data_IF_485809900657
#
_entry.id   IF_485809900657
#
_cell.length_a   1.000
_cell.length_b   1.000
_cell.length_c   1.000
_cell.angle_alpha   90.00
_cell.angle_beta   90.00
_cell.angle_gamma   90.00
#
_symmetry.space_group_name_H-M   'P 1'
#
loop_
_entity.id
_entity.type
_entity.pdbx_description
1 polymer ?
#
# COMPACT_ATOMS: atom_id res chain seq x y z
N UNK A 1 4.32 -10.08 11.98
CA UNK A 1 4.81 -11.70 12.29
C UNK A 1 5.52 -12.58 12.80
N UNK A 2 6.05 -12.71 14.06
CA UNK A 2 7.09 -13.32 14.58
C UNK A 2 7.59 -14.61 14.00
N UNK A 3 8.71 -15.26 13.85
CA UNK A 3 9.09 -16.27 14.17
C UNK A 3 9.76 -17.03 14.62
N UNK A 4 9.70 -18.08 14.94
CA UNK A 4 10.57 -19.06 16.10
C UNK A 4 11.93 -19.50 15.34
N UNK A 5 11.77 -19.53 13.87
CA UNK A 5 13.19 -19.77 13.11
C UNK A 5 12.84 -19.17 12.06
N UNK A 6 13.44 -18.42 10.80
CA UNK A 6 13.39 -18.40 9.37
C UNK A 6 14.73 -18.46 9.04
N UNK A 7 14.41 -19.88 7.73
CA UNK A 7 15.81 -19.97 7.26
C UNK A 7 15.40 -20.26 5.75
N UNK A 8 16.65 -19.30 4.79
CA UNK A 8 16.40 -19.62 3.55
C UNK A 8 16.39 -20.78 2.82
N UNK A 9 15.45 -20.50 1.63
CA UNK A 9 14.95 -21.73 1.20
C UNK A 9 15.35 -21.99 -0.15
N UNK A 10 15.91 -22.34 -1.62
CA UNK A 10 15.89 -22.67 -2.66
C UNK A 10 14.64 -23.46 -3.33
N UNK A 11 13.94 -22.62 -3.37
CA UNK A 11 12.16 -23.42 -3.78
C UNK A 11 11.47 -22.52 -4.93
N UNK A 12 12.12 -22.21 -6.00
CA UNK A 12 11.61 -21.54 -6.70
C UNK A 12 11.11 -19.93 -6.89
N UNK A 13 9.67 -19.39 -6.53
CA UNK A 13 9.40 -18.13 -5.98
C UNK A 13 9.43 -17.88 -3.98
N UNK A 14 9.54 -19.01 -3.34
CA UNK A 14 9.81 -19.62 -2.00
C UNK A 14 11.48 -18.88 -1.59
N UNK A 15 11.21 -18.26 -0.95
CA UNK A 15 13.21 -17.66 -1.05
C UNK A 15 13.35 -18.45 0.39
N UNK A 16 12.45 -17.69 1.63
CA UNK A 16 12.44 -17.87 3.15
C UNK A 16 11.51 -19.13 3.52
N UNK A 17 11.34 -19.87 4.38
CA UNK A 17 10.57 -20.70 5.37
C UNK A 17 10.76 -20.32 6.93
N UNK A 18 9.33 -20.57 7.84
CA UNK A 18 9.87 -20.38 8.89
C UNK A 18 8.14 -20.44 10.05
N UNK A 19 8.72 -21.14 11.05
CA UNK A 19 7.23 -21.17 12.08
C UNK A 19 7.02 -20.10 13.07
N UNK A 20 5.69 -19.58 12.83
CA UNK A 20 5.20 -18.17 13.39
C UNK A 20 5.37 -18.78 14.82
N UNK A 21 5.79 -17.72 15.89
CA UNK A 21 5.28 -17.70 17.62
C UNK A 21 4.12 -18.21 17.85
N UNK A 22 3.19 -17.36 17.10
CA UNK A 22 1.98 -17.35 17.51
C UNK A 22 1.21 -17.82 16.73
N UNK A 23 0.78 -19.16 16.66
CA UNK A 23 0.40 -20.13 15.35
C UNK A 23 -0.89 -19.82 14.59
N UNK A 24 -1.97 -19.71 16.00
CA UNK A 24 -2.83 -18.94 14.68
C UNK A 24 -3.35 -19.99 14.15
N UNK A 25 -2.93 -20.97 13.77
CA UNK A 25 -3.66 -21.97 12.86
C UNK A 25 -2.82 -22.18 11.57
N UNK A 26 -1.16 -21.74 11.56
CA UNK A 26 -0.39 -21.25 10.73
C UNK A 26 0.79 -22.39 11.79
N UNK A 27 1.37 -23.24 10.95
CA UNK A 27 2.57 -24.11 11.41
C UNK A 27 3.66 -23.57 10.45
N UNK A 28 3.61 -23.65 8.94
CA UNK A 28 4.89 -23.51 8.03
C UNK A 28 4.22 -22.37 7.22
N UNK A 29 5.32 -21.30 7.57
CA UNK A 29 4.90 -20.11 6.68
C UNK A 29 5.81 -19.36 5.15
N UNK A 30 5.82 -19.68 4.54
CA UNK A 30 6.83 -19.09 3.17
C UNK A 30 7.05 -17.24 2.82
N UNK A 31 8.07 -17.20 2.46
CA UNK A 31 8.38 -15.75 2.32
C UNK A 31 8.89 -15.43 0.99
N UNK A 32 8.20 -14.87 0.68
CA UNK A 32 8.79 -14.71 -1.25
C UNK A 32 8.85 -12.99 -1.52
N UNK A 33 10.31 -13.34 -1.50
CA UNK A 33 10.81 -11.62 -1.83
C UNK A 33 10.52 -10.74 -3.18
N UNK A 34 10.26 -9.87 -3.13
CA UNK A 34 10.30 -9.28 -5.01
C UNK A 34 11.24 -8.57 -5.04
N UNK A 35 11.28 -7.98 -6.37
CA UNK A 35 12.31 -7.16 -6.94
C UNK A 35 12.98 -6.04 -6.24
N UNK A 36 14.36 -5.76 -6.34
CA UNK A 36 14.64 -4.69 -5.30
C UNK A 36 14.06 -2.95 -6.01
N UNK A 37 14.04 -2.89 -7.89
CA UNK A 37 13.69 -1.96 -8.26
C UNK A 37 12.59 -2.22 -9.23
N UNK A 38 11.27 -3.07 -8.61
CA UNK A 38 9.71 -2.61 -9.24
C UNK A 38 8.94 -3.41 -8.68
N UNK A 39 7.68 -3.21 -8.61
CA UNK A 39 6.37 -4.27 -8.04
C UNK A 39 6.42 -5.47 -7.98
N UNK A 40 5.88 -6.49 -6.91
CA UNK A 40 5.71 -7.58 -6.99
C UNK A 40 4.55 -7.54 -7.74
N UNK A 41 4.64 -8.39 -9.12
CA UNK A 41 3.34 -8.71 -9.73
C UNK A 41 2.37 -9.58 -9.95
N UNK A 42 1.07 -9.39 -10.37
CA UNK A 42 0.35 -10.38 -10.32
C UNK A 42 1.04 -12.35 -9.99
N UNK A 43 2.00 -12.32 -11.20
CA UNK A 43 2.49 -13.58 -11.79
C UNK A 43 3.32 -14.31 -11.01
N UNK A 44 4.23 -13.68 -10.32
CA UNK A 44 4.89 -13.54 -8.93
C UNK A 44 3.79 -13.94 -8.20
N UNK A 45 2.97 -13.35 -7.36
CA UNK A 45 2.15 -13.66 -6.67
C UNK A 45 1.86 -15.34 -6.85
N UNK A 46 0.70 -14.97 -8.19
CA UNK A 46 0.49 -16.81 -8.73
C UNK A 46 1.03 -17.73 -8.83
N UNK A 47 2.55 -17.82 -8.92
CA UNK A 47 3.40 -18.57 -8.76
C UNK A 47 4.29 -18.64 -8.04
N UNK A 48 4.15 -17.95 -6.75
CA UNK A 48 4.76 -17.92 -5.42
C UNK A 48 3.20 -18.65 -4.72
N UNK A 49 2.25 -18.98 -4.49
CA UNK A 49 1.44 -18.95 -3.78
C UNK A 49 1.03 -20.64 -4.90
N UNK A 50 1.50 -21.14 -5.95
CA UNK A 50 1.16 -22.12 -6.52
C UNK A 50 2.57 -23.09 -5.39
N UNK A 51 3.68 -22.55 -5.96
CA UNK A 51 4.51 -23.46 -5.34
C UNK A 51 4.64 -23.89 -3.63
N UNK A 52 3.60 -22.51 -2.72
CA UNK A 52 3.47 -22.50 -1.63
C UNK A 52 2.59 -23.80 -1.00
N UNK A 53 1.69 -23.80 -2.14
CA UNK A 53 0.90 -24.75 -2.03
C UNK A 53 1.06 -26.25 -2.22
N UNK A 54 1.81 -26.23 -3.43
CA UNK A 54 2.60 -27.64 -3.46
C UNK A 54 3.65 -28.04 -2.47
N UNK A 55 4.02 -27.00 -1.58
CA UNK A 55 4.96 -27.31 -0.69
C UNK A 55 4.63 -27.54 0.29
N UNK A 56 3.20 -27.62 0.89
CA UNK A 56 2.39 -28.43 2.07
C UNK A 56 2.93 -26.59 2.95
N UNK A 57 3.31 -25.56 2.69
CA UNK A 57 2.85 -24.30 3.35
C UNK A 57 1.29 -23.89 3.92
N UNK A 58 1.68 -23.27 4.96
CA UNK A 58 -0.06 -23.23 5.54
C UNK A 58 -0.49 -21.30 5.24
N UNK A 59 0.67 -20.47 4.60
CA UNK A 59 0.77 -19.35 4.68
C UNK A 59 1.73 -18.86 3.93
N UNK A 60 1.44 -17.66 3.04
CA UNK A 60 2.84 -17.00 1.78
C UNK A 60 2.82 -15.59 2.72
N UNK A 61 4.34 -14.68 2.86
CA UNK A 61 4.36 -13.59 3.11
C UNK A 61 5.36 -13.21 1.69
N UNK A 62 4.85 -12.30 0.62
CA UNK A 62 5.44 -11.43 -0.15
C UNK A 62 5.98 -9.99 0.50
N UNK A 63 7.50 -10.35 0.31
CA UNK A 63 7.96 -8.97 0.55
C UNK A 63 8.35 -8.45 -0.51
N UNK A 64 7.90 -6.73 -0.69
CA UNK A 64 7.98 -6.17 -1.63
C UNK A 64 8.29 -4.65 -1.63
N UNK A 65 8.80 -3.89 -1.96
CA UNK A 65 9.50 -2.24 -2.21
C UNK A 65 7.96 -1.69 -2.74
N UNK A 66 7.36 -2.61 -3.72
CA UNK A 66 5.99 -2.49 -4.39
C UNK A 66 5.49 -3.50 -4.88
N UNK A 67 3.83 -3.15 -5.28
CA UNK A 67 3.45 -4.25 -5.17
C UNK A 67 2.39 -3.66 -6.66
N UNK A 68 1.65 -4.51 -7.26
CA UNK A 68 0.70 -4.07 -8.82
C UNK A 68 -1.00 -4.48 -7.96
N UNK A 69 -1.78 -3.28 -7.70
CA UNK A 69 -2.87 -3.16 -7.27
C UNK A 69 -3.37 -4.80 -7.25
N UNK A 70 -3.47 -5.14 -8.86
CA UNK A 70 -3.95 -6.43 -9.00
C UNK A 70 -3.40 -7.94 -8.66
N UNK A 71 -2.02 -7.96 -8.03
CA UNK A 71 -1.51 -8.68 -7.21
C UNK A 71 -1.82 -8.97 -6.13
N UNK A 72 -2.27 -7.80 -5.50
CA UNK A 72 -3.17 -7.65 -3.82
C UNK A 72 -4.35 -8.41 -3.95
N UNK A 73 -5.42 -8.17 -5.07
CA UNK A 73 -6.58 -8.87 -5.12
C UNK A 73 -6.23 -10.98 -5.10
N UNK A 74 -5.51 -11.11 -5.20
CA UNK A 74 -5.01 -12.40 -5.55
C UNK A 74 -5.35 -13.43 -4.11
N UNK A 75 -6.20 -14.08 -4.32
CA UNK A 75 -6.53 -14.97 -3.40
C UNK A 75 -6.38 -16.68 -3.38
N UNK A 76 -6.55 -17.51 -2.37
CA UNK A 76 -6.50 -19.17 -3.06
C UNK A 76 -7.57 -19.32 -1.14
N UNK A 77 -8.18 -20.69 -1.51
CA UNK A 77 -8.90 -21.24 -1.08
C UNK A 77 -8.15 -21.64 0.27
N UNK A 78 -6.90 -22.02 0.45
CA UNK A 78 -6.40 -23.00 0.91
C UNK A 78 -4.80 -22.12 1.39
N UNK A 79 -4.40 -21.05 0.75
CA UNK A 79 -3.25 -20.59 1.71
C UNK A 79 -2.97 -19.10 1.88
N UNK A 80 -3.11 -18.69 3.29
CA UNK A 80 -3.13 -17.47 3.73
C UNK A 80 -2.16 -16.68 2.84
N UNK A 81 -2.64 -15.29 2.09
CA UNK A 81 -1.53 -14.38 1.73
C UNK A 81 -1.79 -13.42 2.45
N UNK A 82 -0.42 -12.80 2.73
CA UNK A 82 0.03 -11.87 3.47
C UNK A 82 1.04 -11.02 2.30
N UNK A 83 0.79 -9.33 2.33
CA UNK A 83 1.74 -8.75 1.39
C UNK A 83 2.51 -7.88 2.67
N UNK A 84 3.65 -7.54 2.65
CA UNK A 84 4.73 -6.76 3.44
C UNK A 84 5.47 -6.05 2.43
N UNK A 85 5.34 -4.54 3.00
CA UNK A 85 6.36 -3.68 2.04
C UNK A 85 7.50 -3.09 2.77
N UNK A 86 8.85 -3.33 1.98
CA UNK A 86 9.83 -3.21 2.93
C UNK A 86 10.13 -1.46 2.45
N UNK A 87 11.13 -1.23 3.42
CA UNK A 87 11.56 0.50 3.47
C UNK A 87 12.25 0.38 2.26
N UNK A 88 12.48 1.59 1.61
CA UNK A 88 13.08 1.98 0.86
C UNK A 88 14.67 1.84 1.41
N UNK A 89 14.91 2.57 2.54
CA UNK A 89 15.96 2.59 3.59
C UNK A 89 17.02 1.42 3.40
N UNK A 90 16.18 0.38 3.27
CA UNK A 90 17.07 -0.73 3.20
C UNK A 90 17.91 -0.87 1.90
N UNK A 91 17.79 -0.44 1.41
CA UNK A 91 18.88 -0.16 -0.45
C UNK A 91 19.61 0.47 -0.37
N UNK A 92 19.93 1.84 0.86
CA UNK A 92 20.67 2.93 1.21
C UNK A 92 21.48 2.26 2.76
N UNK A 93 22.15 1.58 2.61
CA UNK A 93 22.80 0.37 4.03
C UNK A 93 23.35 1.06 4.75
N UNK A 94 23.48 2.79 4.40
CA UNK A 94 24.05 3.24 5.43
C UNK A 94 23.73 4.65 6.12
N UNK A 95 22.12 4.20 5.82
CA UNK A 95 20.67 4.75 6.39
C UNK A 95 20.21 3.88 7.70
N UNK A 96 20.47 2.46 7.98
CA UNK A 96 19.90 1.90 8.32
C UNK A 96 20.54 2.35 10.16
N UNK A 97 21.54 2.99 10.27
CA UNK A 97 22.68 2.89 11.58
C UNK A 97 21.77 4.07 12.03
N UNK A 98 21.03 5.33 12.23
CA UNK A 98 20.65 6.52 12.31
C UNK A 98 19.08 6.48 12.89
N UNK A 99 18.30 5.54 12.31
CA UNK A 99 17.21 5.57 13.16
C UNK A 99 16.72 4.32 13.77
N UNK A 100 16.60 4.29 15.23
CA UNK A 100 16.24 3.35 16.13
C UNK A 100 14.25 3.44 15.66
N UNK A 101 14.35 3.27 14.54
CA UNK A 101 12.64 3.12 14.16
C UNK A 101 12.41 1.42 13.33
N UNK A 102 12.49 0.76 14.60
CA UNK A 102 12.80 -0.81 14.86
C UNK A 102 11.66 -1.58 13.66
N UNK A 103 10.89 -1.06 12.67
CA UNK A 103 10.35 -1.86 11.78
C UNK A 103 10.74 -1.85 10.39
N UNK A 104 11.34 -2.19 9.63
CA UNK A 104 11.84 -2.48 8.46
C UNK A 104 10.96 -3.29 7.48
N UNK A 105 9.37 -3.63 7.99
CA UNK A 105 8.28 -4.46 7.06
C UNK A 105 7.23 -3.59 7.99
N UNK A 106 6.72 -3.40 7.31
CA UNK A 106 5.06 -3.12 7.43
C UNK A 106 3.80 -3.42 6.79
N UNK A 107 3.05 -3.98 7.52
CA UNK A 107 1.54 -4.35 6.54
C UNK A 107 0.46 -3.37 6.45
N UNK A 108 0.85 -2.78 5.87
CA UNK A 108 -0.39 -1.65 5.27
C UNK A 108 -1.71 -2.10 4.45
N UNK A 109 -3.10 -1.80 5.00
CA UNK A 109 -4.14 -2.49 4.40
C UNK A 109 -4.48 -1.60 3.21
N UNK A 110 -5.49 -1.81 2.77
CA UNK A 110 -5.91 -1.04 1.36
C UNK A 110 -6.52 0.14 1.69
N UNK A 111 -6.53 1.47 1.21
CA UNK A 111 -6.99 2.52 1.42
C UNK A 111 -8.80 2.49 1.31
N UNK A 112 -9.43 2.68 2.62
CA UNK A 112 -10.63 2.63 2.57
C UNK A 112 -11.66 3.95 1.72
N UNK A 113 -11.84 3.53 0.88
CA UNK A 113 -12.63 4.95 -0.18
C UNK A 113 -14.42 4.67 -0.28
N UNK A 114 -15.19 5.80 -0.31
CA UNK A 114 -16.50 5.97 -0.85
C UNK A 114 -16.29 6.43 -2.18
N UNK A 115 -17.41 6.13 -2.65
CA UNK A 115 -17.31 6.48 -4.65
C UNK A 115 -18.84 7.26 -4.26
N UNK A 116 -18.75 8.24 -4.71
CA UNK A 116 -20.56 9.13 -4.70
C UNK A 116 -20.55 9.42 -6.12
N UNK A 117 -21.36 9.12 -7.08
CA UNK A 117 -22.03 9.51 -8.34
C UNK A 117 -23.35 10.96 -7.73
N UNK A 118 -22.68 11.92 -8.47
CA UNK A 118 -23.50 13.23 -8.62
C UNK A 118 -23.95 13.36 -10.12
N UNK A 119 -25.24 13.39 -10.64
CA UNK A 119 -25.76 13.20 -12.12
C UNK A 119 -24.26 12.49 -12.94
N UNK A 120 -23.78 13.08 -13.83
CA UNK A 120 -22.71 12.47 -14.69
C UNK A 120 -21.32 12.65 -14.28
N UNK A 121 -20.90 12.74 -12.74
CA UNK A 121 -19.93 12.98 -12.18
C UNK A 121 -19.17 12.04 -10.86
N UNK A 122 -18.37 11.69 -10.63
CA UNK A 122 -17.91 11.13 -9.10
C UNK A 122 -17.14 11.30 -8.75
N UNK A 123 -17.01 11.38 -7.15
CA UNK A 123 -16.57 12.04 -6.33
C UNK A 123 -15.91 11.02 -5.22
N UNK A 124 -14.68 10.90 -5.26
CA UNK A 124 -13.86 10.01 -4.02
C UNK A 124 -13.97 10.48 -2.88
N UNK A 125 -14.23 10.09 -1.64
CA UNK A 125 -13.85 10.30 -0.55
C UNK A 125 -12.88 9.58 -0.03
N UNK A 126 -11.48 9.81 0.74
CA UNK A 126 -11.21 8.67 1.52
C UNK A 126 -11.11 8.89 2.98
N UNK A 127 -11.32 7.27 3.68
CA UNK A 127 -11.91 7.25 4.46
C UNK A 127 -10.97 7.22 5.77
N UNK A 128 -9.96 6.87 4.94
CA UNK A 128 -8.59 6.51 5.70
C UNK A 128 -7.72 5.17 5.43
N UNK A 129 -6.76 4.82 5.76
CA UNK A 129 -5.99 3.66 5.32
C UNK A 129 -5.97 2.75 6.83
N UNK A 130 -5.95 1.41 6.76
CA UNK A 130 -6.00 0.65 7.75
C UNK A 130 -4.70 0.60 7.95
N UNK A 131 -3.52 0.46 9.44
CA UNK A 131 -2.65 0.31 9.12
C UNK A 131 -2.37 -0.90 10.15
N UNK A 132 -1.81 -1.80 10.20
CA UNK A 132 -1.56 -2.79 10.75
C UNK A 132 -0.60 -2.43 11.37
N UNK A 133 0.02 -2.62 12.38
CA UNK A 133 1.30 -2.97 13.49
C UNK A 133 1.32 -4.04 13.66
N UNK A 134 2.40 -4.44 13.06
CA UNK A 134 2.57 -5.90 13.24
C UNK A 134 3.70 -6.38 14.95
N UNK A 135 3.93 -4.96 15.61
CA UNK A 135 4.29 -5.78 17.05
C UNK A 135 3.22 -5.90 17.85
N UNK A 136 1.81 -4.98 17.75
CA UNK A 136 0.57 -4.96 18.73
C UNK A 136 -0.25 -5.81 17.98
N UNK A 137 -0.04 -6.41 17.17
CA UNK A 137 -1.18 -7.25 16.45
C UNK A 137 -2.83 -6.14 15.86
N UNK A 138 -3.03 -4.70 16.30
CA UNK A 138 -3.79 -4.12 16.49
C UNK A 138 -4.34 -3.25 14.75
N UNK A 139 -4.85 -3.73 14.47
CA UNK A 139 -5.54 -2.36 12.56
C UNK A 139 -5.84 -1.30 13.30
N UNK A 140 -5.26 -0.19 12.64
CA UNK A 140 -5.73 0.94 13.06
C UNK A 140 -6.46 1.81 11.95
N UNK A 141 -7.89 2.01 11.88
CA UNK A 141 -7.98 2.81 10.54
C UNK A 141 -7.56 4.38 10.74
N UNK A 142 -6.36 4.91 10.44
CA UNK A 142 -6.00 6.02 10.45
C UNK A 142 -7.09 6.83 9.89
N UNK A 143 -7.42 8.21 10.47
CA UNK A 143 -8.27 9.61 10.19
C UNK A 143 -6.31 9.75 9.23
N UNK A 144 -7.28 11.14 8.28
CA UNK A 144 -6.12 11.64 7.62
C UNK A 144 -5.24 12.52 7.92
N UNK A 145 -4.98 12.23 9.65
CA UNK A 145 -4.06 12.62 10.12
C UNK A 145 -2.52 12.21 10.19
N UNK A 146 -2.92 10.54 9.18
CA UNK A 146 -1.29 10.20 9.12
C UNK A 146 -1.11 9.48 7.84
N UNK A 147 -2.31 10.77 7.04
CA UNK A 147 -1.70 10.22 5.13
C UNK A 147 -1.04 11.72 5.21
N UNK A 148 0.35 11.13 4.39
CA UNK A 148 1.00 12.38 3.94
C UNK A 148 0.51 13.17 2.84
N UNK A 149 -0.02 12.24 1.94
CA UNK A 149 -0.08 12.23 0.42
C UNK A 149 -1.61 11.84 -0.24
N UNK A 150 -2.36 11.47 -1.10
CA UNK A 150 -3.07 10.50 -1.57
C UNK A 150 -3.58 11.08 -2.93
N UNK A 151 -3.58 10.11 -3.97
CA UNK A 151 -4.04 10.32 -5.44
C UNK A 151 -4.82 9.64 -5.88
N UNK A 152 -5.44 10.45 -7.06
CA UNK A 152 -6.31 9.29 -8.06
C UNK A 152 -6.02 9.54 -9.11
N UNK A 153 -6.09 8.50 -9.94
CA UNK A 153 -6.21 8.74 -11.39
C UNK A 153 -7.62 8.07 -11.82
N UNK A 154 -8.04 9.33 -12.59
CA UNK A 154 -9.70 8.67 -13.06
C UNK A 154 -10.54 8.36 -13.69
N UNK A 155 -9.21 7.26 -14.24
CA UNK A 155 -9.09 6.64 -15.96
C UNK A 155 -8.10 5.39 -15.82
N UNK A 156 -7.85 4.57 -14.60
CA UNK A 156 -6.68 4.16 -15.26
C UNK A 156 -6.99 2.83 -15.41
N UNK A 157 -5.86 2.42 -15.99
CA UNK A 157 -5.00 1.32 -17.16
C UNK A 157 -5.01 -0.32 -16.90
N UNK A 158 -4.60 -0.13 -16.04
CA UNK A 158 -4.03 -1.45 -14.97
C UNK A 158 -2.64 -1.66 -15.63
N UNK A 159 -1.80 -0.44 -16.08
CA UNK A 159 -0.45 -0.82 -16.14
C UNK A 159 0.32 0.61 -15.62
N UNK A 160 -0.41 1.77 -15.76
CA UNK A 160 0.31 3.07 -15.31
C UNK A 160 -0.31 3.61 -14.21
N UNK A 161 -0.02 4.06 -13.11
CA UNK A 161 -0.76 5.07 -12.32
C UNK A 161 -0.77 6.63 -12.87
N UNK A 162 -1.48 7.28 -13.21
CA UNK A 162 -1.70 8.45 -13.94
C UNK A 162 -1.98 9.37 -12.59
N UNK A 163 -1.20 9.90 -12.14
CA UNK A 163 -1.94 11.08 -11.22
C UNK A 163 -2.69 12.09 -11.69
N UNK A 164 -4.27 12.43 -11.89
CA UNK A 164 -5.06 13.14 -12.06
C UNK A 164 -5.17 14.41 -11.39
N UNK A 165 -5.14 13.79 -9.84
CA UNK A 165 -5.82 14.74 -8.88
C UNK A 165 -4.85 14.23 -7.44
N UNK A 166 -4.30 15.35 -6.36
CA UNK A 166 -3.21 15.04 -5.37
C UNK A 166 -3.55 15.91 -4.69
N UNK A 167 -3.48 15.24 -3.23
CA UNK A 167 -3.84 16.22 -2.14
C UNK A 167 -2.86 15.72 -1.22
N UNK A 168 -2.59 16.48 0.13
CA UNK A 168 -1.84 16.65 1.14
C UNK A 168 -2.81 16.95 2.56
N UNK A 169 -3.53 16.11 3.07
CA UNK A 169 -3.99 16.77 4.28
C UNK A 169 -3.04 17.07 5.53
N UNK A 170 -2.15 17.10 5.47
CA UNK A 170 -1.06 17.57 6.33
C UNK A 170 -0.62 19.31 5.85
N UNK A 171 -1.73 20.14 6.90
CA UNK A 171 -1.95 21.79 6.50
C UNK A 171 -0.78 22.37 7.11
N UNK A 172 -0.43 21.64 7.91
CA UNK A 172 1.09 22.40 8.49
C UNK A 172 2.42 22.24 7.46
N UNK A 173 2.85 21.42 6.96
CA UNK A 173 3.70 21.14 5.94
C UNK A 173 3.87 22.50 4.76
N UNK A 174 2.50 22.99 5.16
CA UNK A 174 1.94 24.38 3.39
C UNK A 174 2.38 25.65 4.23
N UNK A 175 2.18 26.01 5.65
CA UNK A 175 2.94 27.25 5.91
C UNK A 175 4.44 27.60 5.73
N UNK A 176 4.74 26.78 5.27
CA UNK A 176 6.52 26.28 5.12
C UNK A 176 6.57 27.44 3.53
N UNK A 177 5.76 26.54 2.92
CA UNK A 177 5.67 26.55 1.15
C UNK A 177 5.30 28.13 1.02
N UNK A 178 3.85 28.56 1.50
CA UNK A 178 3.41 29.60 1.73
C UNK A 178 4.52 31.13 2.03
N UNK A 179 5.05 31.05 3.14
CA UNK A 179 6.02 31.80 3.16
C UNK A 179 7.75 32.06 1.93
N UNK A 180 7.93 30.63 1.66
CA UNK A 180 8.74 30.71 1.24
C UNK A 180 8.49 31.09 -0.91
N UNK A 181 7.32 30.63 -1.10
CA UNK A 181 6.83 31.40 -2.45
C UNK A 181 6.21 32.74 -2.48
N UNK A 182 6.40 33.53 -1.38
CA UNK A 182 6.20 34.90 -0.90
C UNK A 182 5.28 36.06 -1.72
N UNK A 183 3.94 34.73 -2.08
CA UNK A 183 3.02 35.55 -3.28
C UNK A 183 1.41 34.71 -3.26
N UNK A 184 0.30 35.66 -3.37
CA UNK A 184 -0.56 35.18 -3.30
C UNK A 184 -1.19 33.85 -3.52
N UNK A 185 -1.39 32.83 -2.62
CA UNK A 185 -2.00 31.61 -2.56
C UNK A 185 -3.44 31.77 -1.99
N UNK A 186 -4.56 31.85 -3.04
CA UNK A 186 -5.76 31.23 -3.46
C UNK A 186 -6.27 30.35 -2.40
N UNK A 187 -6.66 31.02 -1.01
CA UNK A 187 -6.60 30.23 -0.13
C UNK A 187 -8.13 28.90 -0.33
N UNK A 188 -8.51 29.50 -0.88
CA UNK A 188 -9.84 28.16 -1.56
C UNK A 188 -9.34 27.08 -2.15
N UNK A 189 -8.68 27.08 -3.29
CA UNK A 189 -7.96 26.25 -3.97
C UNK A 189 -6.68 25.72 -3.24
N UNK A 190 -6.50 25.94 -2.01
CA UNK A 190 -5.51 25.71 -0.95
C UNK A 190 -5.82 24.64 -0.50
N UNK A 191 -6.92 25.24 0.51
CA UNK A 191 -7.76 24.01 1.07
C UNK A 191 -8.20 23.01 0.22
N UNK A 192 -8.93 22.79 -0.73
CA UNK A 192 -9.12 21.52 -1.88
C UNK A 192 -7.84 20.81 -2.03
N UNK A 193 -6.72 21.27 -1.71
CA UNK A 193 -5.41 20.57 -1.60
C UNK A 193 -5.22 19.43 -0.50
N UNK A 194 -5.84 20.03 0.77
CA UNK A 194 -5.94 19.47 1.95
C UNK A 194 -6.76 18.71 2.20
N UNK A 195 -8.08 18.55 1.25
CA UNK A 195 -9.11 17.54 1.24
C UNK A 195 -8.42 16.27 1.48
N UNK A 196 -9.91 15.34 2.06
CA UNK A 196 -9.95 14.25 1.70
C UNK A 196 -11.06 13.50 1.31
N UNK A 197 -11.83 14.89 0.04
CA UNK A 197 -12.12 14.32 -1.13
C UNK A 197 -12.37 14.48 -2.39
N UNK A 198 -11.70 13.93 -3.36
CA UNK A 198 -11.66 14.24 -4.78
C UNK A 198 -12.34 15.87 -5.38
N UNK A 199 -12.09 16.44 -6.35
CA UNK A 199 -12.61 17.27 -6.97
C UNK A 199 -13.57 15.79 -8.08
N UNK A 200 -14.74 16.89 -8.27
CA UNK A 200 -15.44 16.06 -9.33
C UNK A 200 -14.83 15.60 -10.49
N UNK A 201 -15.42 14.63 -10.86
CA UNK A 201 -14.63 14.35 -12.39
C UNK A 201 -15.66 13.32 -13.14
N UNK A 202 -15.66 13.28 -14.74
CA UNK A 202 -15.84 12.30 -14.89
C UNK A 202 -15.48 10.81 -15.15
N UNK A 203 -16.45 9.97 -15.39
CA UNK A 203 -15.71 8.98 -15.74
C UNK A 203 -14.93 8.81 -17.31
N UNK A 204 -14.02 8.28 -17.65
CA UNK A 204 -13.01 7.97 -18.71
C UNK A 204 -13.33 6.83 -19.61
N UNK A 205 -12.49 6.16 -20.32
CA UNK A 205 -12.92 4.72 -21.05
C UNK A 205 -12.62 4.32 -20.48
N UNK A 206 -11.63 3.40 -19.50
CA UNK A 206 -11.30 2.07 -19.03
C UNK A 206 -12.39 2.27 -17.72
N UNK A 207 -13.41 3.05 -17.37
CA UNK A 207 -14.20 3.16 -16.34
C UNK A 207 -13.79 2.83 -15.06
N UNK A 208 -12.71 2.99 -14.34
CA UNK A 208 -12.33 2.61 -13.52
C UNK A 208 -11.11 3.91 -13.23
N UNK A 209 -11.03 3.38 -11.87
CA UNK A 209 -10.17 4.61 -10.82
C UNK A 209 -9.31 3.88 -10.12
N UNK A 210 -8.12 4.65 -9.84
CA UNK A 210 -7.31 4.08 -8.67
C UNK A 210 -7.20 5.09 -7.86
N UNK A 211 -6.62 4.82 -6.21
CA UNK A 211 -6.57 5.76 -5.47
C UNK A 211 -5.40 5.17 -4.69
N UNK A 212 -4.43 6.07 -4.63
CA UNK A 212 -3.01 5.73 -3.77
C UNK A 212 -2.71 6.79 -2.65
N UNK A 213 -2.46 6.13 -1.45
CA UNK A 213 -2.00 6.37 -0.37
C UNK A 213 -0.60 6.35 -0.15
N UNK A 214 -0.16 7.47 0.05
CA UNK A 214 0.79 7.69 0.86
C UNK A 214 1.15 7.97 2.94
N UNK A 215 1.70 7.47 3.54
CA UNK A 215 1.88 7.91 4.60
C UNK A 215 3.21 8.65 4.65
N UNK A 216 3.33 9.04 6.59
CA UNK A 216 4.47 10.26 6.89
C UNK A 216 5.83 9.20 6.34
N UNK A 217 5.91 8.23 6.51
CA UNK A 217 6.89 6.91 6.72
C UNK A 217 7.58 6.78 4.74
N UNK A 218 6.20 7.17 4.15
CA UNK A 218 6.75 7.01 2.53
C UNK A 218 6.59 5.48 2.42
N UNK A 219 5.82 4.92 3.07
CA UNK A 219 5.25 3.67 2.70
C UNK A 219 3.91 3.85 1.79
N UNK A 220 3.70 3.21 0.56
CA UNK A 220 2.19 3.46 -0.68
C UNK A 220 1.33 2.22 -0.36
N UNK A 221 0.59 2.64 -0.62
CA UNK A 221 -0.93 1.57 -0.65
C UNK A 221 -1.40 2.11 -2.30
N UNK A 222 -2.62 1.44 -2.17
CA UNK A 222 -3.40 1.82 -2.93
C UNK A 222 -4.53 0.64 -3.56
N UNK A 223 -5.75 1.35 -3.78
CA UNK A 223 -7.32 0.49 -3.94
C UNK A 223 -7.51 1.21 -5.71
N UNK A 224 -8.24 -0.10 -6.42
CA UNK A 224 -8.25 -0.03 -7.42
C UNK A 224 -9.91 -0.26 -7.42
N UNK A 225 -11.42 0.49 -7.91
CA UNK A 225 -12.46 0.33 -8.35
C UNK A 225 -12.76 0.90 -9.68
N UNK A 226 -13.83 -0.11 -9.93
CA UNK A 226 -14.80 -0.26 -11.15
C UNK A 226 -15.85 1.47 -10.68
N UNK A 227 -16.00 2.39 -11.86
CA UNK A 227 -17.21 3.55 -11.86
C UNK A 227 -17.78 3.28 -13.29
N UNK A 228 -19.54 2.78 -12.94
CA UNK A 228 -20.11 2.96 -14.14
C UNK A 228 -21.82 3.42 -13.72
#
# INVERSE_FOLDING_TARGET
MKFENLIPVSGGFIHAEGEPVDKNGLERVAVSFGPPHGPVTVRQVEDGIHDAYLSGYDAIIFCGFAFDAAAQDVKHPKIKVFYSHIRPDVLVGDLLKTTSASQLFTVFGEPDIEIKRKKNEYEVILKGVDIYDPLTGEVYSGSGDRIAAWFIDTDYDKRSFCVSQAFFPDSKAWDKLKRALKASIDEDKFELLTSTRSLPFKSGKEKRIAVKVIDHRGNEVMVVREIG
#
